data_IF_358821549194
#
_entry.id   IF_358821549194
#
_cell.length_a   1.000
_cell.length_b   1.000
_cell.length_c   1.000
_cell.angle_alpha   90.00
_cell.angle_beta   90.00
_cell.angle_gamma   90.00
#
_symmetry.space_group_name_H-M   'P 1'
#
loop_
_entity.id
_entity.type
_entity.pdbx_description
1 polymer ?
#
# COMPACT_ATOMS: atom_id res chain seq x y z
N UNK A 1 21.25 -16.40 93.47
CA UNK A 1 19.75 -16.22 94.30
C UNK A 1 18.94 -16.05 93.22
N UNK A 2 18.07 -17.17 93.45
CA UNK A 2 16.54 -17.00 92.59
C UNK A 2 15.02 -16.25 93.43
N UNK A 3 14.41 -16.38 92.56
CA UNK A 3 12.90 -16.08 92.86
C UNK A 3 12.20 -15.46 91.60
N UNK A 4 11.15 -15.34 91.13
CA UNK A 4 9.68 -16.41 91.17
C UNK A 4 9.19 -16.57 90.17
N UNK A 5 8.30 -18.08 89.92
CA UNK A 5 7.18 -18.25 89.74
C UNK A 5 6.19 -17.44 89.47
N UNK A 6 5.96 -17.59 88.14
CA UNK A 6 4.81 -18.91 87.13
C UNK A 6 3.24 -18.24 87.86
N UNK A 7 2.86 -17.89 86.62
CA UNK A 7 1.58 -18.57 86.08
C UNK A 7 0.91 -18.58 85.08
N UNK A 8 0.20 -19.63 84.52
CA UNK A 8 -0.44 -19.59 83.26
C UNK A 8 -1.97 -19.64 83.52
N UNK A 9 -2.66 -19.47 82.02
CA UNK A 9 -4.23 -19.73 81.63
C UNK A 9 -4.40 -19.00 80.82
N UNK A 10 -4.60 -19.61 79.57
CA UNK A 10 -5.16 -20.66 78.87
C UNK A 10 -6.63 -20.21 78.27
N UNK A 11 -6.64 -20.63 77.01
CA UNK A 11 -8.38 -21.14 76.28
C UNK A 11 -8.40 -19.71 75.11
N UNK A 12 -8.42 -20.16 73.77
CA UNK A 12 -9.06 -19.77 72.74
C UNK A 12 -10.68 -19.22 72.87
N UNK A 13 -11.08 -18.10 72.05
CA UNK A 13 -12.36 -18.16 71.11
C UNK A 13 -12.83 -17.49 69.99
N UNK A 14 -13.26 -18.11 69.23
CA UNK A 14 -13.09 -17.86 67.51
C UNK A 14 -14.36 -16.72 67.51
N UNK A 15 -14.05 -15.47 66.03
CA UNK A 15 -14.75 -15.05 65.45
C UNK A 15 -16.29 -14.14 65.68
N UNK A 16 -16.50 -13.26 65.24
CA UNK A 16 -17.18 -12.58 64.28
C UNK A 16 -16.66 -11.63 63.58
N UNK A 17 -17.45 -11.81 62.35
CA UNK A 17 -17.26 -10.55 61.46
C UNK A 17 -18.16 -9.21 61.21
N UNK A 18 -17.22 -8.33 60.59
CA UNK A 18 -17.75 -7.12 60.40
C UNK A 18 -17.71 -6.88 58.98
N UNK A 19 -18.38 -7.04 57.92
CA UNK A 19 -18.78 -6.45 56.40
C UNK A 19 -18.65 -4.92 56.89
N UNK A 20 -18.13 -4.28 56.02
CA UNK A 20 -18.32 -3.18 55.85
C UNK A 20 -17.86 -2.46 53.98
N UNK A 21 -18.81 -2.52 53.47
CA UNK A 21 -19.07 -1.80 52.08
C UNK A 21 -18.37 -1.49 50.75
N UNK A 22 -18.69 -2.03 50.01
CA UNK A 22 -18.21 -1.91 48.67
C UNK A 22 -18.13 -0.25 48.71
N UNK A 23 -17.39 -0.04 47.94
CA UNK A 23 -16.80 1.06 46.91
C UNK A 23 -16.20 0.72 45.70
N UNK A 24 -17.04 -0.03 45.08
CA UNK A 24 -16.41 -0.41 43.65
C UNK A 24 -15.89 1.01 43.03
N UNK A 25 -15.16 2.05 42.79
CA UNK A 25 -14.48 3.10 42.19
C UNK A 25 -14.61 2.48 40.63
N UNK A 26 -16.04 2.63 40.48
CA UNK A 26 -16.35 2.69 38.75
C UNK A 26 -16.08 4.02 38.17
N UNK A 27 -14.72 3.64 37.76
CA UNK A 27 -13.57 4.63 36.90
C UNK A 27 -14.41 4.56 35.23
N UNK A 28 -15.66 5.16 35.68
CA UNK A 28 -15.91 5.38 34.23
C UNK A 28 -15.42 5.78 33.02
N UNK A 29 -14.53 5.19 32.11
CA UNK A 29 -13.57 5.70 30.75
C UNK A 29 -14.45 6.27 30.17
N UNK A 30 -14.26 7.79 30.35
CA UNK A 30 -14.90 8.48 29.95
C UNK A 30 -14.75 8.49 28.22
N UNK A 31 -15.45 7.82 27.42
CA UNK A 31 -15.13 7.52 25.83
C UNK A 31 -15.59 9.07 24.93
N UNK A 32 -14.47 9.30 25.12
CA UNK A 32 -14.22 10.38 24.18
C UNK A 32 -14.71 10.39 22.97
N UNK A 33 -15.37 10.36 22.23
CA UNK A 33 -15.68 10.51 20.76
C UNK A 33 -14.92 11.19 20.32
N UNK A 34 -13.61 11.07 19.75
CA UNK A 34 -12.47 11.91 18.82
C UNK A 34 -12.99 11.93 17.70
N UNK A 35 -13.49 13.00 17.17
CA UNK A 35 -14.17 13.14 15.65
C UNK A 35 -13.18 13.65 14.94
N UNK A 36 -12.50 12.60 14.75
CA UNK A 36 -11.31 12.90 13.25
C UNK A 36 -10.67 11.14 13.36
N UNK A 37 -9.64 11.50 12.19
CA UNK A 37 -8.17 10.66 12.64
C UNK A 37 -7.58 10.65 13.69
N UNK A 38 -7.68 9.16 14.50
CA UNK A 38 -6.83 9.40 15.40
C UNK A 38 -5.03 9.78 15.06
N UNK A 39 -4.81 9.20 14.05
CA UNK A 39 -3.01 9.29 13.39
C UNK A 39 -3.34 10.55 12.51
N UNK A 40 -3.12 11.96 12.70
CA UNK A 40 -3.31 13.25 11.88
C UNK A 40 -2.16 13.38 10.91
N UNK A 41 -0.82 12.29 11.20
CA UNK A 41 0.14 12.32 10.29
C UNK A 41 0.04 11.37 9.81
N UNK A 42 -0.62 10.09 9.84
CA UNK A 42 -0.91 9.56 8.48
C UNK A 42 -2.05 9.82 7.68
N UNK A 43 -3.14 10.69 8.22
CA UNK A 43 -4.23 10.84 7.75
C UNK A 43 -2.91 11.97 6.43
N UNK A 44 -2.70 13.17 7.09
CA UNK A 44 -1.98 14.19 6.30
C UNK A 44 -1.05 13.41 5.18
N UNK A 45 0.02 12.59 5.66
CA UNK A 45 0.86 12.31 4.98
C UNK A 45 0.02 11.58 3.57
N UNK A 46 -1.08 10.59 3.91
CA UNK A 46 -2.01 10.02 2.72
C UNK A 46 -2.31 11.40 2.11
N UNK A 47 -2.72 12.61 2.32
CA UNK A 47 -3.60 13.45 2.04
C UNK A 47 -2.47 14.12 0.98
N UNK A 48 -1.59 14.46 1.11
CA UNK A 48 0.06 14.96 0.65
C UNK A 48 0.32 13.98 -0.61
N UNK A 49 0.73 12.83 -0.46
CA UNK A 49 0.81 11.76 -1.36
C UNK A 49 -0.36 11.88 -2.62
N UNK A 50 -1.76 12.00 -1.97
CA UNK A 50 -2.60 11.81 -3.46
C UNK A 50 -2.73 13.09 -4.06
N UNK A 51 -2.27 14.71 -3.40
CA UNK A 51 -1.93 16.15 -4.20
C UNK A 51 -0.29 15.59 -5.24
N UNK A 52 0.55 15.01 -4.85
CA UNK A 52 1.62 14.47 -5.21
C UNK A 52 2.92 15.53 -4.63
N UNK A 53 2.55 15.71 -3.67
CA UNK A 53 3.46 16.28 -1.84
C UNK A 53 4.11 14.91 -1.62
N UNK A 54 5.24 14.51 -2.75
CA UNK A 54 5.61 13.10 -2.65
C UNK A 54 6.90 13.21 -0.80
N UNK A 55 7.32 14.46 -0.88
CA UNK A 55 8.54 15.01 0.46
C UNK A 55 7.80 14.95 1.36
N UNK A 56 6.85 15.51 1.76
CA UNK A 56 6.39 16.14 2.81
C UNK A 56 4.69 14.83 2.88
N UNK A 57 4.86 13.82 1.70
CA UNK A 57 3.82 12.62 2.20
C UNK A 57 4.65 12.23 2.95
N UNK A 58 5.44 11.34 2.71
CA UNK A 58 6.80 10.91 3.37
C UNK A 58 7.33 11.18 4.51
N UNK A 59 7.65 12.43 4.62
CA UNK A 59 8.05 13.13 6.06
C UNK A 59 7.18 12.83 6.94
N UNK A 60 5.30 12.65 6.85
CA UNK A 60 3.98 13.25 7.49
C UNK A 60 4.20 11.73 7.78
N UNK A 61 3.83 11.13 6.68
CA UNK A 61 4.13 9.08 7.32
C UNK A 61 4.87 8.73 7.97
N UNK A 62 6.06 8.96 8.17
CA UNK A 62 7.40 8.75 8.78
C UNK A 62 7.19 9.20 10.54
N UNK A 63 7.03 10.49 10.95
CA UNK A 63 6.02 11.23 11.29
C UNK A 63 4.99 10.33 12.64
N UNK A 64 3.97 9.95 11.85
CA UNK A 64 2.37 9.24 11.85
C UNK A 64 2.76 7.54 12.50
N UNK A 65 3.86 7.45 11.85
CA UNK A 65 4.47 5.67 12.06
C UNK A 65 5.13 5.67 13.90
N UNK A 66 5.55 6.79 14.00
CA UNK A 66 6.11 6.78 15.25
C UNK A 66 5.23 6.71 16.55
N UNK A 67 3.97 6.97 16.21
CA UNK A 67 3.28 6.84 17.23
C UNK A 67 1.67 6.27 16.66
N UNK A 68 1.98 5.21 15.69
CA UNK A 68 0.72 4.34 15.08
C UNK A 68 0.68 2.98 15.87
N UNK A 69 -0.50 3.03 16.32
CA UNK A 69 -1.20 1.85 17.33
C UNK A 69 -1.85 0.88 16.66
N UNK A 70 -1.25 -0.81 16.75
CA UNK A 70 -1.58 -1.55 16.09
C UNK A 70 -1.94 -1.73 14.07
N UNK A 71 -1.74 -2.85 13.46
CA UNK A 71 -1.78 -3.55 12.23
C UNK A 71 -1.97 -2.28 11.79
N UNK A 72 -3.07 -1.89 11.74
CA UNK A 72 -3.76 -1.30 10.58
C UNK A 72 -3.22 0.11 10.75
N UNK A 73 -2.55 0.57 11.62
CA UNK A 73 -1.87 1.64 10.85
C UNK A 73 -0.32 1.50 10.37
N UNK A 74 0.05 0.69 10.92
CA UNK A 74 2.04 0.37 10.37
C UNK A 74 1.32 -0.07 9.09
N UNK A 75 0.47 -1.04 8.94
CA UNK A 75 -0.21 -1.30 7.54
C UNK A 75 -0.40 0.10 6.12
N UNK A 76 -1.05 1.22 6.78
CA UNK A 76 -1.29 2.32 6.19
C UNK A 76 0.09 2.88 5.94
N UNK A 77 1.00 3.00 7.18
CA UNK A 77 2.28 3.70 6.93
C UNK A 77 2.97 3.16 6.45
N UNK A 78 3.26 1.88 6.04
CA UNK A 78 4.31 1.15 5.53
C UNK A 78 3.76 1.25 3.68
N UNK A 79 2.18 1.06 3.82
CA UNK A 79 1.84 1.02 2.11
C UNK A 79 2.14 2.64 1.82
N UNK A 80 1.73 3.79 2.66
CA UNK A 80 2.42 5.15 2.35
C UNK A 80 3.65 5.34 1.90
N UNK A 81 4.77 5.28 2.69
CA UNK A 81 6.13 4.87 2.76
C UNK A 81 6.32 4.40 1.11
N UNK A 82 6.13 3.01 0.46
CA UNK A 82 6.03 2.71 -0.38
C UNK A 82 5.80 3.25 -1.45
N UNK A 83 4.64 4.03 -1.93
CA UNK A 83 4.17 4.72 -2.52
C UNK A 83 5.07 5.97 -2.36
N UNK A 84 5.23 6.74 -1.37
CA UNK A 84 5.81 7.93 -1.53
C UNK A 84 7.20 8.16 -1.64
N UNK A 85 8.41 7.41 -1.81
CA UNK A 85 9.91 7.15 -1.73
C UNK A 85 9.71 6.73 -2.99
N UNK A 86 8.10 6.10 -3.68
CA UNK A 86 8.27 5.63 -5.03
C UNK A 86 7.93 7.02 -5.97
N UNK A 87 7.02 8.09 -5.66
CA UNK A 87 7.14 9.23 -6.03
C UNK A 87 7.75 10.24 -6.15
N UNK A 88 8.85 9.89 -5.28
CA UNK A 88 9.83 10.51 -4.42
C UNK A 88 11.18 10.33 -5.77
N UNK A 89 11.16 9.06 -6.31
CA UNK A 89 12.07 8.51 -7.31
C UNK A 89 13.50 8.04 -6.20
N UNK A 90 12.82 7.72 -5.16
CA UNK A 90 14.00 6.56 -4.21
C UNK A 90 13.58 5.21 -4.20
N UNK A 91 13.20 4.35 -5.62
CA UNK A 91 12.51 2.93 -5.47
C UNK A 91 13.51 2.05 -4.12
N UNK A 92 14.78 2.08 -3.86
CA UNK A 92 15.49 1.56 -3.06
C UNK A 92 15.19 1.50 -1.98
N UNK A 93 14.52 3.01 -1.36
CA UNK A 93 13.73 3.18 -0.39
C UNK A 93 12.51 2.66 -0.02
N UNK A 94 11.69 2.83 -1.06
CA UNK A 94 10.47 1.88 -1.28
C UNK A 94 10.10 0.58 -1.26
N UNK A 95 10.96 -0.03 -1.98
CA UNK A 95 11.28 -1.55 -1.80
C UNK A 95 10.55 -2.61 -0.54
N UNK A 96 11.61 -1.86 0.78
CA UNK A 96 11.25 -3.02 2.15
C UNK A 96 10.10 -2.39 2.83
N UNK A 97 9.60 -0.92 2.42
CA UNK A 97 8.33 -0.57 2.91
C UNK A 97 7.01 -1.76 1.89
N UNK A 98 7.13 -2.00 0.66
CA UNK A 98 6.31 -2.48 -0.09
C UNK A 98 6.05 -4.18 0.67
N UNK A 99 7.39 -4.34 0.88
CA UNK A 99 7.39 -6.05 1.12
C UNK A 99 7.17 -6.51 2.68
N UNK A 100 7.35 -5.14 3.47
CA UNK A 100 6.81 -5.58 4.86
C UNK A 100 5.22 -5.60 4.84
N UNK A 101 4.77 -4.43 4.12
CA UNK A 101 2.99 -4.64 3.98
C UNK A 101 2.74 -5.99 3.28
N UNK A 102 3.07 -6.76 2.42
CA UNK A 102 3.08 -8.22 1.52
C UNK A 102 3.20 -9.29 2.02
N UNK A 103 4.43 -8.96 3.09
CA UNK A 103 4.89 -10.11 3.71
C UNK A 103 3.32 -10.25 4.89
N UNK A 104 2.55 -9.38 5.17
CA UNK A 104 1.94 -9.72 6.16
C UNK A 104 0.48 -9.48 5.49
N UNK A 105 0.07 -9.05 4.73
CA UNK A 105 -1.25 -8.75 4.15
C UNK A 105 -0.69 -8.87 2.64
N UNK A 106 -1.01 -10.45 2.22
CA UNK A 106 -0.99 -10.95 0.70
C UNK A 106 -1.86 -10.22 0.41
N UNK A 107 -3.33 -9.98 0.25
CA UNK A 107 -4.22 -9.66 -0.35
C UNK A 107 -4.72 -7.87 -0.89
N UNK A 108 -3.35 -7.37 -0.54
CA UNK A 108 -3.30 -5.69 -0.63
C UNK A 108 -2.96 -5.66 -1.90
N UNK A 109 -3.67 -5.79 -2.70
CA UNK A 109 -3.53 -5.13 -4.30
C UNK A 109 -3.12 -3.75 -4.35
N UNK A 110 -3.24 -2.81 -4.05
CA UNK A 110 -2.67 -1.26 -4.07
C UNK A 110 -1.27 -1.86 -3.53
N UNK A 111 -0.70 -2.24 -2.78
CA UNK A 111 0.49 -2.69 -2.41
C UNK A 111 1.67 -3.77 -3.83
N UNK A 112 0.84 -4.59 -4.36
CA UNK A 112 1.39 -5.32 -5.46
C UNK A 112 1.39 -4.17 -6.88
N UNK A 113 0.22 -3.42 -6.96
CA UNK A 113 0.79 -2.22 -8.10
C UNK A 113 1.74 -1.23 -7.84
N UNK A 114 1.93 -0.93 -6.42
CA UNK A 114 3.20 -0.01 -6.27
C UNK A 114 4.32 -0.74 -6.40
N UNK A 115 4.73 -2.07 -5.61
CA UNK A 115 6.23 -2.51 -5.71
C UNK A 115 6.47 -2.98 -7.08
N UNK A 116 5.27 -3.27 -8.27
CA UNK A 116 5.86 -3.19 -9.32
C UNK A 116 6.62 -2.07 -10.19
N UNK A 117 5.80 -1.31 -9.78
CA UNK A 117 6.47 0.26 -10.39
C UNK A 117 7.59 0.43 -9.77
N UNK A 118 7.74 -0.38 -8.21
CA UNK A 118 9.65 0.16 -7.77
C UNK A 118 10.12 -0.78 -8.46
N UNK A 119 10.04 -2.20 -8.70
CA UNK A 119 10.32 -3.04 -9.92
C UNK A 119 10.73 -2.49 -11.19
N UNK A 120 9.90 -2.11 -11.49
CA UNK A 120 10.01 -1.03 -12.75
C UNK A 120 11.23 -0.32 -12.74
N UNK A 121 11.04 0.31 -11.56
CA UNK A 121 12.30 1.95 -11.76
C UNK A 121 13.47 0.92 -11.03
N UNK A 122 13.83 -0.07 -10.86
CA UNK A 122 14.99 -0.97 -10.59
C UNK A 122 15.74 -2.05 -11.29
N UNK A 123 14.61 -1.63 -12.79
CA UNK A 123 14.63 -2.91 -13.69
C UNK A 123 14.62 -3.98 -13.81
N UNK A 124 13.98 -4.88 -12.55
CA UNK A 124 13.83 -5.94 -12.23
C UNK A 124 12.21 -6.37 -12.58
N UNK A 125 12.23 -6.57 -13.87
CA UNK A 125 10.89 -6.56 -15.03
C UNK A 125 10.27 -8.28 -14.77
N UNK A 126 10.96 -9.23 -14.39
CA UNK A 126 10.35 -10.45 -14.13
C UNK A 126 10.05 -10.36 -12.53
N UNK A 127 10.08 -9.57 -11.54
CA UNK A 127 9.08 -9.13 -10.52
C UNK A 127 8.21 -8.54 -10.77
N UNK A 128 8.23 -7.38 -11.54
CA UNK A 128 7.57 -6.78 -11.77
C UNK A 128 6.14 -7.16 -12.19
N UNK A 129 6.36 -7.83 -13.47
CA UNK A 129 5.51 -9.11 -14.05
C UNK A 129 4.31 -9.72 -12.64
N UNK A 130 5.30 -10.33 -12.27
CA UNK A 130 5.28 -11.32 -11.16
C UNK A 130 3.82 -10.57 -9.75
N UNK A 131 3.88 -9.38 -9.81
CA UNK A 131 3.38 -8.48 -8.94
C UNK A 131 2.35 -8.00 -9.76
N UNK A 132 2.55 -7.10 -10.43
CA UNK A 132 1.17 -7.52 -11.79
C UNK A 132 0.13 -8.42 -11.90
N UNK A 133 0.46 -9.78 -11.78
CA UNK A 133 -0.15 -10.65 -12.11
C UNK A 133 -0.87 -11.00 -10.61
N UNK A 134 -0.32 -11.10 -9.97
CA UNK A 134 -1.21 -11.39 -8.50
C UNK A 134 -2.08 -10.08 -7.67
N UNK A 135 -1.86 -8.88 -7.86
CA UNK A 135 -2.28 -7.76 -7.66
C UNK A 135 -3.84 -7.95 -8.95
N UNK A 136 -3.41 -7.84 -9.96
CA UNK A 136 -5.11 -8.83 -11.07
C UNK A 136 -5.44 -9.82 -10.85
N UNK A 137 -4.98 -10.83 -10.22
CA UNK A 137 -5.67 -12.05 -9.48
C UNK A 137 -6.93 -11.55 -8.19
N UNK A 138 -6.52 -10.83 -7.55
CA UNK A 138 -6.85 -10.27 -6.26
C UNK A 138 -7.94 -9.19 -6.77
N UNK A 139 -7.84 -8.08 -7.93
CA UNK A 139 -8.43 -6.85 -8.49
C UNK A 139 -8.62 -7.17 -9.92
N UNK A 140 -8.82 -7.91 -10.72
CA UNK A 140 -9.26 -8.27 -12.20
C UNK A 140 -9.02 -6.95 -13.22
N UNK A 141 -10.50 -6.41 -12.16
CA UNK A 141 -11.29 -4.66 -12.98
C UNK A 141 -10.22 -3.58 -12.82
N UNK A 142 -9.10 -3.71 -12.04
CA UNK A 142 -8.47 -2.54 -11.51
C UNK A 142 -8.07 -1.51 -12.40
N UNK A 143 -8.16 -0.31 -12.61
CA UNK A 143 -7.90 0.28 -13.49
C UNK A 143 -6.13 0.66 -13.24
N UNK A 144 -5.83 0.93 -12.05
CA UNK A 144 -4.66 1.45 -11.50
C UNK A 144 -3.72 0.08 -12.23
N UNK A 145 -3.87 -1.22 -12.01
CA UNK A 145 -2.75 -2.06 -12.58
C UNK A 145 -3.13 -2.75 -14.10
N UNK A 146 -4.24 -1.81 -14.59
CA UNK A 146 -4.43 -2.08 -16.21
C UNK A 146 -3.35 -1.16 -16.57
N UNK A 147 -3.18 -0.14 -16.13
CA UNK A 147 -2.62 1.39 -16.33
C UNK A 147 -0.68 0.69 -16.15
N UNK A 148 -0.51 0.11 -14.91
CA UNK A 148 0.66 -0.53 -15.06
C UNK A 148 1.21 -1.01 -15.63
N UNK A 149 0.43 -2.74 -15.62
CA UNK A 149 0.77 -3.33 -17.22
C UNK A 149 0.73 -2.78 -18.42
N UNK A 150 0.47 -1.63 -18.60
CA UNK A 150 0.85 -0.69 -20.21
C UNK A 150 1.94 -0.64 -19.76
N UNK A 151 2.43 0.14 -18.75
CA UNK A 151 3.80 0.95 -18.84
C UNK A 151 4.72 -0.34 -18.72
N UNK A 152 4.93 -1.60 -18.10
CA UNK A 152 5.05 -2.99 -18.33
C UNK A 152 5.57 -3.12 -19.29
N UNK A 153 4.82 -3.29 -20.37
CA UNK A 153 4.83 -3.54 -21.55
C UNK A 153 5.35 -2.56 -22.80
N UNK A 154 5.01 -1.14 -22.38
CA UNK A 154 5.91 -0.39 -23.09
C UNK A 154 7.41 -0.26 -23.39
N UNK A 155 7.80 -0.64 -21.98
CA UNK A 155 9.56 -0.67 -21.32
C UNK A 155 9.59 -2.07 -21.90
N UNK A 156 8.62 -3.41 -21.57
CA UNK A 156 9.62 -4.57 -22.21
C UNK A 156 9.48 -5.30 -23.80
N UNK A 157 8.59 -4.19 -24.39
CA UNK A 157 8.26 -5.03 -25.51
C UNK A 157 7.77 -3.63 -26.57
N UNK A 158 8.44 -2.86 -26.75
CA UNK A 158 8.62 -1.78 -27.18
C UNK A 158 8.07 -2.05 -28.38
N UNK A 159 7.07 -1.57 -28.87
CA UNK A 159 6.11 -1.35 -30.50
C UNK A 159 6.88 -1.13 -31.52
N UNK A 160 7.37 -2.23 -32.12
CA UNK A 160 7.96 -2.22 -33.52
C UNK A 160 7.27 -1.98 -34.22
N UNK A 161 6.73 -0.39 -34.94
CA UNK A 161 6.25 -0.55 -36.00
C UNK A 161 6.50 -0.69 -37.24
N UNK A 162 6.32 -2.42 -37.80
CA UNK A 162 7.09 -2.52 -38.90
C UNK A 162 5.82 -2.00 -40.43
N UNK A 163 6.35 -1.06 -40.46
CA UNK A 163 5.47 -0.14 -42.04
C UNK A 163 5.51 -0.85 -42.82
N UNK A 164 4.83 -1.82 -42.94
CA UNK A 164 4.83 -2.56 -44.99
C UNK A 164 4.35 -1.30 -45.44
N UNK A 165 4.91 -0.06 -46.38
CA UNK A 165 4.33 0.46 -47.37
C UNK A 165 3.81 -0.13 -48.70
N UNK A 166 2.55 -0.85 -48.75
CA UNK A 166 1.52 -1.35 -49.97
C UNK A 166 2.37 -0.70 -51.02
N UNK A 167 2.76 -0.70 -51.98
CA UNK A 167 3.68 -0.20 -52.98
C UNK A 167 2.39 -0.43 -54.16
N UNK A 168 1.17 -1.27 -54.09
CA UNK A 168 0.48 -1.37 -54.65
C UNK A 168 -0.53 -0.42 -55.32
N UNK A 169 -0.46 1.08 -54.98
CA UNK A 169 -1.11 2.39 -55.15
C UNK A 169 -0.87 2.68 -56.37
N UNK A 170 0.41 2.74 -56.88
CA UNK A 170 0.99 3.69 -57.92
C UNK A 170 0.90 3.37 -59.32
N UNK A 171 0.24 1.69 -59.41
CA UNK A 171 0.46 1.45 -60.89
C UNK A 171 -1.42 1.37 -61.62
N UNK A 172 -1.85 2.12 -60.94
CA UNK A 172 -3.29 2.11 -61.66
C UNK A 172 -3.83 3.26 -62.23
N UNK A 173 -2.95 4.00 -62.60
CA UNK A 173 -3.21 6.01 -63.27
C UNK A 173 -2.79 6.12 -63.98
N UNK A 174 -2.07 5.21 -65.17
CA UNK A 174 -1.91 5.58 -66.68
C UNK A 174 -2.26 4.88 -67.52
N UNK A 175 -3.63 5.23 -67.65
CA UNK A 175 -4.28 4.67 -69.10
C UNK A 175 -4.00 5.50 -69.58
N UNK A 176 -3.14 4.50 -70.61
CA UNK A 176 -2.86 5.23 -72.09
C UNK A 176 -3.74 5.33 -72.68
N UNK A 177 -3.80 7.19 -73.36
CA UNK A 177 -5.01 6.79 -74.20
C UNK A 177 -4.19 6.64 -75.96
N UNK A 178 -4.15 5.36 -76.72
CA UNK A 178 -3.60 5.30 -77.84
C UNK A 178 -4.90 5.47 -78.91
N UNK A 179 -5.04 6.48 -79.67
CA UNK A 179 -6.08 6.77 -80.93
C UNK A 179 -5.89 5.78 -81.67
N UNK A 180 -7.18 5.22 -81.78
CA UNK A 180 -7.61 4.37 -82.95
C UNK A 180 -6.99 5.16 -84.70
N UNK A 181 -6.45 4.37 -85.71
CA UNK A 181 -6.65 5.00 -86.73
C UNK A 181 -7.63 4.56 -87.71
N UNK A 182 -8.32 5.41 -88.25
CA UNK A 182 -9.80 5.27 -89.11
C UNK A 182 -8.95 4.73 -90.55
N UNK A 183 -9.87 3.61 -90.83
CA UNK A 183 -9.73 2.51 -91.93
C UNK A 183 -11.19 3.15 -93.25
N UNK A 184 -10.19 3.25 -94.85
CA UNK A 184 -11.09 3.78 -95.67
C UNK A 184 -12.58 4.38 -95.78
N UNK A 185 -12.63 5.06 -96.57
CA UNK A 185 -12.05 4.52 -98.73
C UNK A 185 -12.46 5.98 -98.69
#
# INVERSE_FOLDING_TARGET
>A
MPMKTARRNFIHLLTLAVLAGAASLSLAEESTTVLGPRNLDLYDGANALKAGNGDDGVRLTLRGLKTAQGAREERTGHANLCAGYLLTDKPEKALPHCNWVLERYETNWQTYNNRALVYMRLERFDEAEEDIRKGQEIRPNSRNLKAVKGMYLDETQPVTTKIEVDERRTASDVRDDESSPDVAD
#
